data_IF_228749948131
#
_entry.id   IF_228749948131
#
_cell.length_a   1.000
_cell.length_b   1.000
_cell.length_c   1.000
_cell.angle_alpha   90.00
_cell.angle_beta   90.00
_cell.angle_gamma   90.00
#
_symmetry.space_group_name_H-M   'P 1'
#
loop_
_entity.id
_entity.type
_entity.pdbx_description
1 polymer ?
#
# COMPACT_ATOMS: atom_id res chain seq x y z
N UNK A 1 47.49 -21.82 44.49
CA UNK A 1 45.85 -21.49 45.51
C UNK A 1 44.95 -20.85 44.96
N UNK A 2 44.91 -19.42 43.95
CA UNK A 2 43.90 -18.88 43.55
C UNK A 2 42.66 -20.12 42.37
N UNK A 3 43.25 -21.19 41.79
CA UNK A 3 42.25 -21.65 41.09
C UNK A 3 41.70 -22.68 41.79
N UNK A 4 41.97 -23.29 43.02
CA UNK A 4 41.95 -24.34 43.58
C UNK A 4 40.05 -23.86 44.18
N UNK A 5 40.34 -22.36 44.41
CA UNK A 5 39.20 -22.03 45.09
C UNK A 5 37.64 -21.75 44.17
N UNK A 6 38.49 -21.47 43.05
CA UNK A 6 37.12 -20.84 42.18
C UNK A 6 36.76 -22.60 41.44
N UNK A 7 37.94 -24.14 41.29
CA UNK A 7 37.14 -25.24 41.10
C UNK A 7 36.18 -25.52 42.72
N UNK A 8 36.78 -24.91 43.85
CA UNK A 8 35.64 -25.56 44.53
C UNK A 8 34.23 -24.42 44.59
N UNK A 9 34.38 -23.25 44.28
CA UNK A 9 33.15 -23.02 44.32
C UNK A 9 31.86 -22.90 43.20
N UNK A 10 33.16 -23.39 42.01
CA UNK A 10 31.70 -24.25 41.33
C UNK A 10 31.40 -25.63 41.53
N UNK A 11 32.23 -26.44 41.58
CA UNK A 11 31.84 -27.49 42.36
C UNK A 11 30.69 -27.58 43.80
N UNK A 12 30.58 -26.09 44.52
CA UNK A 12 29.58 -26.00 45.01
C UNK A 12 28.45 -25.37 44.62
N UNK A 13 28.85 -24.63 43.47
CA UNK A 13 27.25 -23.93 43.15
C UNK A 13 26.79 -24.51 41.85
N UNK A 14 27.35 -26.29 42.54
CA UNK A 14 26.75 -26.84 41.29
C UNK A 14 24.78 -26.31 41.53
N UNK A 15 24.41 -26.04 39.82
CA UNK A 15 23.33 -25.16 39.58
C UNK A 15 22.64 -26.55 39.76
N UNK A 16 21.51 -26.96 40.88
CA UNK A 16 20.96 -27.77 40.40
C UNK A 16 19.47 -27.28 39.75
N UNK A 17 19.92 -27.70 38.13
CA UNK A 17 18.73 -27.62 37.34
C UNK A 17 17.30 -28.21 38.03
N UNK A 18 16.82 -27.44 38.53
CA UNK A 18 15.61 -27.89 39.18
C UNK A 18 14.70 -27.91 38.73
N UNK A 19 14.21 -29.50 37.94
CA UNK A 19 14.01 -29.80 36.60
C UNK A 19 12.57 -29.69 37.19
N UNK A 20 12.03 -28.55 36.24
CA UNK A 20 10.54 -28.15 35.93
C UNK A 20 9.22 -29.00 35.54
N UNK A 21 8.48 -29.28 36.59
CA UNK A 21 7.65 -30.10 36.62
C UNK A 21 6.35 -29.50 35.57
N UNK A 22 5.81 -28.52 35.81
CA UNK A 22 5.33 -28.05 34.40
C UNK A 22 5.76 -26.73 33.66
N UNK A 23 5.20 -26.24 32.56
CA UNK A 23 5.21 -25.02 31.49
C UNK A 23 4.67 -24.51 30.64
N UNK A 24 3.81 -23.65 29.96
CA UNK A 24 3.32 -23.54 28.95
C UNK A 24 4.38 -23.69 27.93
N UNK A 25 3.69 -23.85 26.62
CA UNK A 25 4.96 -24.40 25.75
C UNK A 25 5.19 -22.74 25.12
N UNK A 26 4.22 -21.69 25.59
CA UNK A 26 4.47 -20.21 24.86
C UNK A 26 4.48 -19.51 25.88
N UNK A 27 5.08 -18.37 26.50
CA UNK A 27 5.23 -17.09 27.42
C UNK A 27 3.30 -16.16 27.20
N UNK A 28 3.63 -15.95 25.76
CA UNK A 28 2.94 -15.24 25.02
C UNK A 28 2.32 -15.92 23.25
N UNK A 29 1.08 -15.74 23.64
CA UNK A 29 0.28 -16.30 22.40
C UNK A 29 -0.42 -15.11 21.43
N UNK A 30 -0.91 -15.05 20.01
CA UNK A 30 -1.74 -14.32 19.61
C UNK A 30 -2.71 -15.13 18.48
N UNK A 31 -3.77 -14.33 18.93
CA UNK A 31 -4.83 -15.41 18.32
C UNK A 31 -5.98 -14.07 17.38
N UNK A 32 -5.92 -14.51 15.99
CA UNK A 32 -6.78 -13.59 15.49
C UNK A 32 -8.45 -14.13 15.34
N UNK A 33 -9.42 -13.44 16.15
CA UNK A 33 -11.11 -13.95 16.06
C UNK A 33 -11.04 -14.04 14.62
N UNK A 34 -11.71 -15.29 14.33
CA UNK A 34 -12.38 -16.09 13.17
C UNK A 34 -13.66 -15.68 13.24
N UNK A 35 -14.63 -16.02 12.14
CA UNK A 35 -15.52 -15.37 11.87
C UNK A 35 -17.23 -15.95 12.73
N UNK A 36 -16.91 -17.14 13.73
CA UNK A 36 -17.55 -18.30 14.46
C UNK A 36 -17.67 -16.93 15.55
N UNK A 37 -19.06 -16.97 16.13
CA UNK A 37 -19.49 -16.28 17.42
C UNK A 37 -18.43 -16.96 18.45
N UNK A 38 -17.84 -17.65 18.94
CA UNK A 38 -17.09 -18.05 19.83
C UNK A 38 -15.48 -18.59 18.48
N UNK A 39 -14.40 -17.95 19.66
CA UNK A 39 -13.29 -18.36 19.27
C UNK A 39 -12.81 -19.85 20.09
N UNK A 40 -12.07 -20.82 19.53
CA UNK A 40 -11.49 -21.48 20.69
C UNK A 40 -10.52 -21.87 20.77
N UNK A 41 -9.57 -21.91 21.65
CA UNK A 41 -8.69 -21.42 21.82
C UNK A 41 -7.65 -23.50 22.71
N UNK A 42 -6.37 -23.64 22.13
CA UNK A 42 -6.14 -24.67 22.96
C UNK A 42 -4.78 -23.91 23.71
N UNK A 43 -4.95 -24.07 24.90
CA UNK A 43 -3.94 -24.20 26.37
C UNK A 43 -3.13 -25.47 26.32
N UNK A 44 -1.50 -24.89 25.70
CA UNK A 44 -1.03 -26.37 25.95
C UNK A 44 -0.14 -25.89 27.04
N UNK A 45 -0.08 -26.99 27.74
CA UNK A 45 0.77 -27.47 28.77
C UNK A 45 1.54 -29.19 28.76
N UNK A 46 3.26 -28.77 28.52
CA UNK A 46 4.22 -29.34 28.78
C UNK A 46 4.41 -29.84 30.00
N UNK A 47 5.13 -31.13 29.90
CA UNK A 47 5.49 -31.85 31.15
C UNK A 47 6.24 -32.63 31.23
N UNK A 48 7.44 -32.12 31.05
CA UNK A 48 8.77 -32.99 31.21
C UNK A 48 8.21 -34.17 31.39
N UNK A 49 9.78 -35.51 30.59
CA UNK A 49 9.53 -36.63 31.24
C UNK A 49 10.11 -37.08 32.19
N UNK A 50 9.74 -37.17 33.59
CA UNK A 50 10.59 -37.54 34.77
C UNK A 50 9.75 -37.88 35.52
N UNK A 51 10.09 -38.96 36.10
CA UNK A 51 9.80 -40.42 36.80
C UNK A 51 9.28 -39.70 38.16
N UNK A 52 10.15 -38.55 38.87
CA UNK A 52 10.05 -38.41 40.25
C UNK A 52 8.92 -37.19 40.43
N UNK A 53 8.16 -36.97 39.53
CA UNK A 53 6.65 -36.30 40.11
C UNK A 53 4.89 -36.85 39.59
N UNK A 54 5.08 -38.18 39.90
CA UNK A 54 4.22 -38.87 39.66
C UNK A 54 3.19 -38.75 40.71
N UNK A 55 2.26 -38.11 40.03
CA UNK A 55 0.91 -37.75 41.37
C UNK A 55 0.57 -36.61 40.96
N UNK A 56 1.23 -36.01 41.12
CA UNK A 56 1.37 -34.13 41.10
C UNK A 56 0.12 -33.49 40.26
N UNK A 57 -0.38 -32.44 41.01
CA UNK A 57 -1.19 -32.43 40.37
C UNK A 57 -1.08 -30.49 39.43
N UNK A 58 -1.82 -30.79 38.46
CA UNK A 58 -1.12 -29.37 38.25
C UNK A 58 -2.10 -28.80 37.30
N UNK A 59 -2.73 -27.69 37.96
CA UNK A 59 -3.94 -26.61 37.63
C UNK A 59 -3.75 -25.57 36.77
N UNK A 60 -4.53 -25.14 35.72
CA UNK A 60 -4.70 -24.22 34.67
C UNK A 60 -5.75 -23.53 35.17
N UNK A 61 -5.35 -22.21 35.46
CA UNK A 61 -6.40 -21.30 36.24
C UNK A 61 -6.19 -19.89 35.93
N UNK A 62 -7.29 -19.49 35.27
CA UNK A 62 -7.20 -18.17 34.75
C UNK A 62 -6.63 -16.59 35.94
N UNK A 63 -5.73 -16.09 35.25
CA UNK A 63 -5.15 -15.17 35.78
C UNK A 63 -5.94 -13.65 35.42
N UNK A 64 -6.97 -13.45 36.64
CA UNK A 64 -7.53 -12.09 36.06
C UNK A 64 -7.16 -10.95 36.53
N UNK A 65 -5.71 -10.82 37.35
CA UNK A 65 -4.81 -9.63 36.80
C UNK A 65 -4.56 -9.01 35.36
N UNK A 66 -4.63 -10.19 34.39
CA UNK A 66 -4.09 -10.34 33.19
C UNK A 66 -4.85 -10.29 32.48
N UNK A 67 -6.40 -10.65 32.86
CA UNK A 67 -7.61 -10.60 31.86
C UNK A 67 -8.36 -9.52 31.38
N UNK A 68 -8.70 -9.18 30.41
CA UNK A 68 -9.24 -8.03 29.71
C UNK A 68 -10.91 -8.61 29.69
N UNK A 69 -11.32 -9.63 29.93
CA UNK A 69 -12.88 -10.19 29.36
C UNK A 69 -13.31 -10.20 30.38
N UNK A 70 -14.42 -10.01 30.53
CA UNK A 70 -15.82 -10.66 31.37
C UNK A 70 -15.71 -12.17 31.61
N UNK A 71 -16.34 -12.22 32.93
CA UNK A 71 -16.29 -13.90 33.10
C UNK A 71 -16.90 -14.72 31.93
N UNK A 72 -18.42 -14.67 32.18
CA UNK A 72 -19.34 -15.06 31.59
C UNK A 72 -18.66 -15.03 29.95
N UNK A 73 -18.15 -14.24 29.36
CA UNK A 73 -17.26 -14.24 28.09
C UNK A 73 -16.24 -15.51 27.38
N UNK A 74 -15.36 -16.24 28.96
CA UNK A 74 -15.54 -17.29 28.94
C UNK A 74 -15.59 -18.71 29.32
N UNK A 75 -15.21 -19.20 28.51
CA UNK A 75 -16.01 -20.49 29.06
C UNK A 75 -14.68 -21.68 28.94
N UNK A 76 -14.08 -21.71 30.05
CA UNK A 76 -13.22 -22.92 30.40
C UNK A 76 -13.43 -24.30 30.91
N UNK A 77 -12.97 -25.58 30.31
CA UNK A 77 -13.47 -27.08 30.54
C UNK A 77 -13.67 -27.25 32.21
N UNK A 78 -15.15 -28.16 32.85
CA UNK A 78 -15.35 -28.05 34.06
C UNK A 78 -13.86 -28.91 35.27
N UNK A 79 -13.14 -29.46 34.07
CA UNK A 79 -11.91 -30.23 34.83
C UNK A 79 -10.28 -29.38 33.91
N UNK A 80 -9.78 -28.63 34.53
CA UNK A 80 -8.81 -27.78 34.24
C UNK A 80 -7.58 -28.54 35.18
N UNK A 81 -7.89 -29.66 35.65
CA UNK A 81 -6.24 -30.35 36.54
C UNK A 81 -6.08 -31.29 35.99
N UNK A 82 -4.63 -31.36 35.47
CA UNK A 82 -3.81 -32.44 34.55
C UNK A 82 -2.93 -33.18 35.74
N UNK A 83 -3.14 -34.64 35.90
CA UNK A 83 -2.41 -35.49 36.72
C UNK A 83 -1.38 -35.96 35.92
N UNK A 84 -0.22 -35.70 36.83
CA UNK A 84 1.36 -36.49 35.72
C UNK A 84 1.06 -37.78 36.67
N UNK A 85 1.29 -38.37 35.37
CA UNK A 85 1.27 -40.11 34.94
C UNK A 85 2.62 -40.58 34.36
N UNK A 86 2.59 -40.41 32.91
CA UNK A 86 3.65 -40.80 31.87
C UNK A 86 3.02 -39.74 30.50
N UNK A 87 2.28 -38.94 30.68
CA UNK A 87 2.10 -38.13 29.43
C UNK A 87 2.64 -36.87 29.45
N UNK A 88 3.41 -36.22 28.51
CA UNK A 88 4.40 -35.37 27.98
C UNK A 88 3.88 -33.92 27.55
N UNK A 89 2.39 -34.04 27.41
CA UNK A 89 1.45 -32.83 26.99
C UNK A 89 0.10 -32.70 26.85
N UNK A 90 -0.82 -31.71 27.47
CA UNK A 90 -1.65 -31.88 27.86
C UNK A 90 -2.52 -30.46 26.73
N UNK A 91 -3.59 -30.89 26.31
CA UNK A 91 -4.52 -29.68 25.80
C UNK A 91 -5.84 -29.22 26.26
N UNK A 92 -5.76 -27.94 27.33
CA UNK A 92 -7.12 -27.59 27.68
C UNK A 92 -7.45 -26.51 26.51
N UNK A 93 -9.11 -26.96 26.59
CA UNK A 93 -9.91 -25.89 25.35
C UNK A 93 -10.73 -25.18 25.76
N UNK A 94 -10.07 -24.23 25.81
CA UNK A 94 -11.35 -22.74 26.09
C UNK A 94 -12.35 -22.12 25.06
N UNK A 95 -13.39 -22.10 25.26
CA UNK A 95 -14.00 -21.18 24.21
C UNK A 95 -14.01 -19.18 24.57
N UNK A 96 -14.35 -18.77 23.83
CA UNK A 96 -14.38 -17.20 24.10
C UNK A 96 -15.48 -16.31 23.46
N UNK A 97 -16.35 -15.96 24.16
CA UNK A 97 -17.25 -15.17 23.00
C UNK A 97 -16.98 -13.79 22.28
N UNK A 98 -17.18 -13.38 21.27
CA UNK A 98 -16.61 -12.37 20.29
C UNK A 98 -17.18 -11.05 20.35
N UNK A 99 -17.77 -10.80 21.39
CA UNK A 99 -18.31 -9.71 21.55
C UNK A 99 -17.64 -8.23 21.67
N UNK A 100 -16.36 -8.08 21.69
CA UNK A 100 -15.11 -7.12 21.52
C UNK A 100 -14.84 -6.25 20.49
N UNK A 101 -14.80 -4.84 20.73
CA UNK A 101 -13.96 -4.20 19.06
C UNK A 101 -12.90 -3.46 19.23
N UNK A 102 -12.66 -3.75 20.74
CA UNK A 102 -10.94 -3.49 20.47
C UNK A 102 -10.22 -5.33 20.93
N UNK A 103 -8.94 -4.99 20.88
CA UNK A 103 -8.01 -6.17 21.47
C UNK A 103 -8.14 -6.35 22.53
N UNK A 104 -7.79 -7.40 22.93
CA UNK A 104 -8.62 -8.19 24.46
C UNK A 104 -7.10 -9.32 24.55
N UNK A 105 -7.20 -9.48 26.40
CA UNK A 105 -5.99 -10.33 26.45
C UNK A 105 -6.84 -11.43 27.63
N UNK A 106 -6.09 -12.95 27.97
CA UNK A 106 -6.81 -13.48 28.37
C UNK A 106 -5.71 -14.57 29.40
N UNK A 107 -5.31 -14.07 30.37
CA UNK A 107 -4.51 -14.18 31.40
C UNK A 107 -4.33 -15.79 31.66
N UNK A 108 -3.44 -16.68 31.94
CA UNK A 108 -3.77 -18.02 32.34
C UNK A 108 -2.13 -18.13 33.07
N UNK A 109 -2.57 -18.91 34.29
CA UNK A 109 -1.14 -19.12 35.10
C UNK A 109 -1.61 -20.59 35.66
N UNK A 110 -0.14 -21.63 36.19
CA UNK A 110 -0.60 -22.72 36.38
C UNK A 110 0.20 -22.92 37.91
N UNK A 111 -0.96 -23.90 38.62
CA UNK A 111 -0.22 -23.75 40.21
C UNK A 111 0.03 -25.42 40.15
N UNK A 112 0.79 -25.83 41.02
CA UNK A 112 1.32 -27.31 41.12
C UNK A 112 0.86 -27.78 42.77
N UNK A 113 0.38 -28.91 42.72
CA UNK A 113 0.18 -29.41 43.98
C UNK A 113 0.96 -30.32 44.31
N UNK A 114 1.73 -31.03 44.75
CA UNK A 114 2.39 -32.23 45.42
C UNK A 114 1.32 -33.68 45.69
N UNK A 115 1.57 -34.47 46.02
CA UNK A 115 0.62 -35.67 46.20
C UNK A 115 -0.14 -35.66 48.04
N UNK A 116 0.23 -34.67 48.30
CA UNK A 116 -0.02 -34.44 49.69
C UNK A 116 -0.63 -32.99 50.05
N UNK A 117 -0.37 -32.37 49.18
CA UNK A 117 -1.27 -31.31 49.16
C UNK A 117 -0.49 -30.06 48.68
N UNK A 118 0.53 -30.08 49.30
CA UNK A 118 1.58 -29.03 49.38
C UNK A 118 1.80 -27.97 47.88
N UNK A 119 2.05 -26.69 48.17
CA UNK A 119 2.12 -25.95 47.10
C UNK A 119 3.57 -26.47 46.17
N UNK A 120 3.85 -26.89 45.50
CA UNK A 120 5.01 -26.61 44.66
C UNK A 120 5.02 -25.85 43.67
N UNK A 121 4.71 -24.67 43.57
CA UNK A 121 4.85 -23.42 42.24
C UNK A 121 6.13 -23.40 42.12
N UNK A 122 7.22 -23.15 42.96
CA UNK A 122 8.80 -22.77 42.58
C UNK A 122 9.40 -23.95 41.81
N UNK A 123 8.69 -25.33 41.33
CA UNK A 123 9.33 -25.56 40.91
C UNK A 123 8.19 -25.82 39.05
N UNK A 124 7.61 -24.38 39.30
CA UNK A 124 7.31 -24.44 37.87
C UNK A 124 8.30 -23.50 36.53
N UNK A 125 8.36 -23.84 36.06
CA UNK A 125 9.29 -22.86 34.39
C UNK A 125 8.53 -21.87 34.04
N UNK A 126 7.96 -21.89 33.01
CA UNK A 126 6.64 -21.00 32.42
C UNK A 126 5.39 -21.20 33.48
N UNK A 127 5.25 -20.26 34.28
CA UNK A 127 4.03 -20.36 34.83
C UNK A 127 2.96 -19.85 34.35
N UNK A 128 2.94 -18.64 33.46
CA UNK A 128 2.50 -17.58 32.73
C UNK A 128 2.27 -17.78 31.41
N UNK A 129 1.31 -17.75 31.20
CA UNK A 129 0.75 -17.56 29.83
C UNK A 129 0.27 -16.18 29.58
N UNK A 130 0.08 -16.00 28.41
CA UNK A 130 -0.68 -14.03 28.04
C UNK A 130 -1.11 -14.82 26.59
N UNK A 131 -2.47 -14.56 26.41
CA UNK A 131 -2.93 -14.67 25.11
C UNK A 131 -3.71 -13.44 24.33
N UNK A 132 -3.32 -13.03 23.52
CA UNK A 132 -3.73 -11.68 23.12
C UNK A 132 -4.99 -11.50 21.94
N UNK A 133 -5.91 -11.43 22.34
CA UNK A 133 -6.78 -11.61 21.20
C UNK A 133 -7.46 -10.45 20.26
N UNK A 134 -7.02 -10.67 18.68
CA UNK A 134 -6.97 -9.49 18.03
C UNK A 134 -8.54 -9.67 17.54
N UNK A 135 -9.49 -8.38 17.43
CA UNK A 135 -10.62 -8.36 17.48
C UNK A 135 -10.50 -8.68 15.76
N UNK A 136 -12.03 -9.73 15.12
CA UNK A 136 -11.85 -9.48 13.86
C UNK A 136 -12.19 -8.33 13.42
N UNK A 137 -11.43 -7.85 12.14
CA UNK A 137 -11.83 -6.51 11.84
C UNK A 137 -12.86 -6.47 10.99
N UNK A 138 -14.18 -6.27 11.41
CA UNK A 138 -15.50 -6.96 10.69
C UNK A 138 -16.13 -6.08 10.04
N UNK A 139 -15.63 -4.75 9.96
CA UNK A 139 -15.95 -3.91 9.04
C UNK A 139 -14.82 -4.38 8.05
N UNK A 140 -14.90 -5.25 7.52
CA UNK A 140 -14.95 -5.27 5.50
C UNK A 140 -15.78 -3.97 5.14
N UNK A 141 -15.05 -3.96 3.76
CA UNK A 141 -15.35 -2.46 3.00
C UNK A 141 -16.87 -3.40 2.45
N UNK A 142 -17.97 -2.51 2.89
CA UNK A 142 -19.10 -2.38 2.62
C UNK A 142 -19.31 -2.12 1.47
N UNK A 143 -20.39 -3.06 0.42
CA UNK A 143 -21.09 -2.07 -0.82
C UNK A 143 -21.69 -1.07 -0.34
N UNK A 144 -22.47 -0.58 0.88
CA UNK A 144 -22.83 0.96 0.96
C UNK A 144 -21.15 1.97 1.71
N UNK A 145 -20.04 1.45 1.58
CA UNK A 145 -19.30 2.59 1.90
C UNK A 145 -19.05 3.64 0.35
N UNK A 146 -19.80 4.75 0.66
CA UNK A 146 -19.45 5.71 -0.34
C UNK A 146 -18.26 6.57 -0.48
N UNK A 147 -17.11 6.27 0.75
CA UNK A 147 -15.94 7.08 0.96
C UNK A 147 -15.11 5.54 0.76
N UNK A 148 -13.89 5.64 -0.52
CA UNK A 148 -12.66 4.80 -0.43
C UNK A 148 -11.52 5.48 -0.11
N UNK A 149 -10.54 4.99 0.35
CA UNK A 149 -9.49 5.56 0.12
C UNK A 149 -8.39 4.43 -0.07
N UNK A 150 -7.72 4.59 -1.09
CA UNK A 150 -6.99 3.57 -2.12
C UNK A 150 -5.46 4.22 -1.56
N UNK A 151 -4.82 2.66 -1.38
CA UNK A 151 -3.53 3.38 -0.93
C UNK A 151 -2.18 1.78 -1.25
N UNK A 152 -0.97 1.83 -2.08
CA UNK A 152 -0.21 0.76 -2.14
C UNK A 152 0.43 1.46 -3.63
N UNK A 153 0.53 0.72 -4.51
CA UNK A 153 1.67 0.73 -5.62
C UNK A 153 1.55 0.71 -6.73
N UNK A 154 2.03 1.96 -7.67
CA UNK A 154 1.95 1.72 -9.45
C UNK A 154 2.42 0.32 -9.66
N UNK A 155 2.42 -0.60 -10.57
CA UNK A 155 3.29 -1.46 -11.17
C UNK A 155 3.39 -0.84 -12.14
N UNK A 156 4.34 -0.78 -12.96
CA UNK A 156 5.16 -0.77 -14.58
C UNK A 156 5.27 -2.08 -14.78
N UNK A 157 4.67 -2.20 -16.14
CA UNK A 157 4.73 -3.20 -17.00
C UNK A 157 6.22 -3.56 -17.80
N UNK A 158 6.54 -2.19 -18.18
CA UNK A 158 7.77 -2.15 -19.26
C UNK A 158 8.86 -2.54 -18.78
N UNK A 159 9.17 -2.25 -17.12
CA UNK A 159 10.18 -2.88 -16.68
C UNK A 159 10.47 -4.13 -16.10
N UNK A 160 9.05 -4.98 -16.63
CA UNK A 160 9.30 -6.04 -15.57
C UNK A 160 7.98 -5.62 -14.31
N UNK A 161 7.04 -6.62 -13.93
CA UNK A 161 5.98 -6.28 -12.64
C UNK A 161 7.11 -5.79 -11.05
N UNK A 162 7.35 -4.48 -11.15
CA UNK A 162 8.05 -4.26 -9.94
C UNK A 162 7.20 -3.06 -9.70
N UNK A 163 6.75 -3.23 -7.91
CA UNK A 163 6.61 -1.82 -7.31
C UNK A 163 7.60 -0.72 -7.78
N UNK A 164 7.45 0.55 -8.23
CA UNK A 164 8.09 1.96 -8.46
C UNK A 164 7.40 2.87 -7.22
N UNK A 165 6.27 2.96 -6.89
CA UNK A 165 5.98 4.10 -6.08
C UNK A 165 4.91 4.07 -5.22
N UNK A 166 4.56 4.83 -4.60
CA UNK A 166 3.29 4.95 -3.46
C UNK A 166 2.48 5.74 -4.19
N UNK A 167 1.29 4.46 -4.30
CA UNK A 167 0.21 4.98 -4.99
C UNK A 167 -1.08 5.52 -3.81
N UNK A 168 -1.49 6.30 -3.91
CA UNK A 168 -2.68 6.77 -3.00
C UNK A 168 -3.98 7.37 -3.85
N UNK A 169 -5.62 6.97 -3.41
CA UNK A 169 -6.35 7.81 -4.24
C UNK A 169 -7.15 7.89 -3.29
N UNK A 170 -8.11 9.09 -2.76
CA UNK A 170 -9.25 9.13 -2.03
C UNK A 170 -10.20 9.04 -2.92
N UNK A 171 -11.51 8.70 -2.80
CA UNK A 171 -12.53 8.01 -3.87
C UNK A 171 -13.97 9.01 -2.90
N UNK A 172 -14.45 10.03 -3.43
CA UNK A 172 -16.00 9.84 -2.34
C UNK A 172 -17.60 9.87 -3.75
N UNK A 173 -18.07 8.63 -3.46
CA UNK A 173 -19.30 8.80 -4.48
C UNK A 173 -20.64 9.20 -3.43
N UNK A 174 -20.88 10.35 -3.64
CA UNK A 174 -22.33 10.81 -3.04
C UNK A 174 -23.50 10.88 -3.84
N UNK A 175 -24.34 10.36 -3.16
CA UNK A 175 -25.73 10.26 -4.05
C UNK A 175 -26.40 11.49 -3.13
N UNK A 176 -26.76 12.62 -3.64
CA UNK A 176 -27.74 13.88 -3.53
C UNK A 176 -29.44 13.19 -3.49
N UNK A 177 -29.27 13.51 -2.34
CA UNK A 177 -30.56 13.40 -1.55
C UNK A 177 -31.87 14.57 -1.49
N UNK A 178 -33.15 14.20 -1.61
CA UNK A 178 -33.90 14.94 -1.42
C UNK A 178 -35.24 14.44 -0.65
N UNK A 179 -35.04 14.85 0.60
CA UNK A 179 -36.51 14.67 1.57
C UNK A 179 -35.83 12.75 2.24
N UNK A 180 -34.50 12.73 2.31
CA UNK A 180 -33.65 11.50 2.65
C UNK A 180 -33.98 10.63 1.87
N UNK A 181 -34.50 10.65 0.39
CA UNK A 181 -34.75 9.40 -0.56
C UNK A 181 -33.62 9.99 -2.11
N UNK A 182 -33.03 8.86 -2.30
CA UNK A 182 -31.60 9.19 -2.97
C UNK A 182 -32.24 9.51 -4.35
N UNK A 183 -31.65 10.20 -5.22
CA UNK A 183 -32.04 10.52 -6.55
C UNK A 183 -31.15 10.12 -7.32
N UNK A 184 -31.31 10.71 -8.99
CA UNK A 184 -30.75 9.95 -10.06
C UNK A 184 -28.81 10.70 -10.11
N UNK A 185 -29.00 11.58 -9.05
CA UNK A 185 -28.03 12.97 -8.98
C UNK A 185 -26.88 12.68 -8.25
N UNK A 186 -25.63 12.39 -8.66
CA UNK A 186 -24.50 11.87 -7.80
C UNK A 186 -23.05 12.53 -8.00
N UNK A 187 -22.45 13.22 -6.85
CA UNK A 187 -21.19 13.50 -6.84
C UNK A 187 -19.92 12.72 -7.02
N UNK A 188 -19.12 13.15 -7.53
CA UNK A 188 -18.11 11.72 -7.29
C UNK A 188 -16.89 12.82 -7.07
N UNK A 189 -15.83 12.52 -6.28
CA UNK A 189 -14.75 13.82 -5.47
C UNK A 189 -14.11 12.72 -5.66
N UNK A 190 -12.17 12.66 -6.46
CA UNK A 190 -11.31 11.49 -6.60
C UNK A 190 -9.99 12.78 -5.78
N UNK A 191 -9.13 12.59 -4.93
CA UNK A 191 -7.97 13.36 -4.97
C UNK A 191 -6.82 12.16 -4.76
N UNK A 192 -5.55 12.49 -5.27
CA UNK A 192 -4.42 11.49 -5.07
C UNK A 192 -2.89 12.05 -5.62
N UNK A 193 -2.47 11.14 -5.64
CA UNK A 193 -1.38 11.31 -6.02
C UNK A 193 -1.15 9.56 -6.99
N UNK A 194 -0.90 10.33 -8.33
CA UNK A 194 -0.76 8.43 -9.50
C UNK A 194 0.62 8.88 -10.27
N UNK A 195 0.89 7.42 -10.78
CA UNK A 195 2.11 7.84 -12.06
C UNK A 195 1.67 6.82 -13.45
N UNK A 196 2.04 7.68 -14.32
CA UNK A 196 1.87 7.09 -15.83
C UNK A 196 3.12 6.82 -16.43
N UNK A 197 3.19 5.91 -17.02
CA UNK A 197 3.90 5.42 -17.73
C UNK A 197 3.90 5.37 -19.45
N UNK A 198 4.44 6.18 -19.86
CA UNK A 198 4.56 5.81 -22.25
C UNK A 198 5.03 4.14 -22.01
N UNK A 199 4.75 3.50 -23.27
CA UNK A 199 6.28 2.62 -23.57
C UNK A 199 6.95 3.47 -24.68
N UNK A 200 7.99 3.14 -24.93
CA UNK A 200 9.30 3.54 -25.76
C UNK A 200 8.37 3.25 -27.25
N UNK A 201 8.84 5.07 -27.47
CA UNK A 201 8.34 5.43 -28.97
C UNK A 201 9.44 5.83 -29.71
N UNK A 202 9.62 5.10 -30.82
CA UNK A 202 11.05 5.27 -31.07
C UNK A 202 10.72 6.12 -32.68
N UNK A 203 11.65 7.21 -32.84
CA UNK A 203 11.87 7.96 -34.29
C UNK A 203 12.66 7.63 -34.92
N UNK A 204 12.54 7.21 -36.05
CA UNK A 204 13.30 6.63 -36.47
C UNK A 204 14.84 7.21 -37.60
N UNK A 205 15.09 8.74 -37.55
CA UNK A 205 15.27 9.65 -38.20
C UNK A 205 15.03 11.10 -37.64
N UNK A 206 16.39 11.33 -36.55
CA UNK A 206 16.59 12.57 -35.70
C UNK A 206 17.77 13.23 -36.42
N UNK A 207 18.09 14.26 -37.18
CA UNK A 207 19.47 15.10 -36.94
C UNK A 207 19.64 15.80 -36.12
N UNK A 208 21.23 15.64 -36.10
CA UNK A 208 21.77 16.58 -34.97
C UNK A 208 23.21 17.38 -35.42
N UNK A 209 23.55 17.72 -34.89
CA UNK A 209 24.66 18.89 -34.96
C UNK A 209 25.51 19.42 -33.71
N UNK A 210 26.81 19.17 -33.70
CA UNK A 210 27.34 19.17 -32.48
C UNK A 210 28.83 19.98 -33.06
N UNK A 211 29.24 20.44 -31.94
CA UNK A 211 31.04 21.03 -32.15
C UNK A 211 32.08 20.65 -31.54
N UNK A 212 32.94 20.06 -32.01
CA UNK A 212 34.17 18.90 -31.43
C UNK A 212 35.24 20.66 -31.46
N UNK A 213 35.88 20.04 -30.45
CA UNK A 213 37.13 20.70 -30.61
C UNK A 213 38.21 19.63 -31.04
N UNK A 214 39.07 19.78 -32.11
CA UNK A 214 40.34 19.64 -32.74
C UNK A 214 41.06 18.64 -31.96
N UNK A 215 41.13 17.59 -31.97
CA UNK A 215 42.11 16.84 -30.42
C UNK A 215 43.54 16.91 -30.85
N UNK A 216 44.02 17.43 -31.76
CA UNK A 216 45.13 17.95 -32.50
C UNK A 216 45.66 19.16 -32.61
N UNK A 217 44.56 20.02 -32.79
CA UNK A 217 44.65 21.48 -32.88
C UNK A 217 44.20 22.26 -31.82
N UNK A 218 44.14 22.75 -30.68
CA UNK A 218 43.54 22.95 -29.55
C UNK A 218 42.88 24.30 -30.05
N UNK A 219 42.89 25.08 -30.57
CA UNK A 219 42.46 26.72 -31.79
C UNK A 219 41.92 26.07 -32.41
N UNK A 220 41.10 24.71 -33.15
CA UNK A 220 40.27 24.54 -34.37
C UNK A 220 39.81 23.75 -34.04
N UNK A 221 37.84 24.46 -34.51
CA UNK A 221 36.57 23.39 -34.29
C UNK A 221 35.98 22.71 -35.60
N UNK A 222 34.95 21.53 -34.86
CA UNK A 222 34.78 20.99 -36.37
C UNK A 222 33.60 20.89 -36.05
N UNK A 223 32.39 20.68 -37.16
CA UNK A 223 30.91 20.53 -36.99
C UNK A 223 30.68 19.21 -37.19
N UNK A 224 30.51 18.08 -36.28
CA UNK A 224 29.88 16.93 -36.62
C UNK A 224 28.57 16.93 -36.30
N UNK A 225 28.16 16.27 -37.87
CA UNK A 225 26.62 16.48 -37.96
C UNK A 225 26.29 15.45 -38.31
N UNK A 226 24.64 14.82 -38.24
CA UNK A 226 24.01 13.23 -38.45
C UNK A 226 23.30 13.21 -38.42
N UNK A 227 22.73 11.93 -38.65
CA UNK A 227 21.09 11.05 -37.96
C UNK A 227 21.25 10.12 -37.25
N UNK A 228 20.86 10.18 -35.67
CA UNK A 228 20.60 9.06 -34.87
C UNK A 228 19.01 9.07 -34.80
N UNK A 229 18.99 7.62 -34.46
CA UNK A 229 17.26 6.96 -34.07
C UNK A 229 17.20 7.45 -32.74
N UNK A 230 16.23 8.09 -32.14
CA UNK A 230 15.81 8.35 -30.71
C UNK A 230 14.72 7.33 -30.21
N UNK A 231 14.72 6.07 -29.20
CA UNK A 231 13.53 5.91 -28.55
C UNK A 231 13.27 7.48 -27.36
N UNK A 232 12.05 7.56 -26.96
CA UNK A 232 11.79 8.64 -25.65
C UNK A 232 11.20 7.90 -24.78
N UNK A 233 10.96 7.85 -23.98
CA UNK A 233 9.78 7.39 -22.73
C UNK A 233 9.46 8.54 -21.80
N UNK A 234 8.39 8.49 -21.40
CA UNK A 234 7.63 10.06 -20.78
C UNK A 234 7.12 8.93 -19.20
N UNK A 235 7.48 9.90 -17.95
CA UNK A 235 7.11 9.29 -16.99
C UNK A 235 6.44 10.38 -16.49
N UNK A 236 5.32 10.46 -15.81
CA UNK A 236 4.25 11.25 -15.41
C UNK A 236 3.89 11.03 -13.78
N UNK A 237 4.36 11.76 -13.17
CA UNK A 237 3.93 11.86 -11.70
C UNK A 237 2.99 12.86 -11.21
N UNK A 238 2.02 12.21 -10.77
CA UNK A 238 0.75 13.56 -11.05
C UNK A 238 0.05 13.49 -9.76
N UNK A 239 -0.55 14.94 -8.76
CA UNK A 239 -1.01 14.95 -7.68
C UNK A 239 -1.56 15.96 -8.23
N UNK A 240 -3.34 14.94 -8.18
CA UNK A 240 -4.62 15.72 -8.51
C UNK A 240 -5.69 15.66 -7.94
N UNK A 241 -6.47 16.53 -8.32
CA UNK A 241 -8.27 16.32 -7.95
C UNK A 241 -9.33 16.53 -9.20
N UNK A 242 -10.24 15.99 -8.81
CA UNK A 242 -11.47 15.56 -9.61
C UNK A 242 -12.79 15.91 -8.99
N UNK A 243 -13.59 16.64 -9.66
CA UNK A 243 -15.02 16.59 -9.55
C UNK A 243 -15.88 16.28 -10.56
N UNK A 244 -16.27 15.83 -10.16
CA UNK A 244 -17.49 14.67 -11.46
C UNK A 244 -18.94 14.89 -10.91
N UNK A 245 -20.01 15.50 -11.66
CA UNK A 245 -21.34 15.07 -11.65
C UNK A 245 -21.59 14.04 -12.24
N UNK A 246 -22.03 13.40 -11.80
CA UNK A 246 -23.13 12.19 -12.85
C UNK A 246 -24.77 11.89 -12.38
N UNK A 247 -25.11 11.47 -13.26
CA UNK A 247 -26.23 11.04 -13.95
C UNK A 247 -27.19 9.89 -14.19
N UNK A 248 -27.03 9.18 -13.04
CA UNK A 248 -28.06 7.83 -13.33
C UNK A 248 -29.08 7.65 -14.50
N UNK A 249 -28.46 6.84 -15.41
CA UNK A 249 -29.00 6.56 -16.74
C UNK A 249 -30.50 5.36 -16.47
N UNK A 250 -29.70 4.68 -15.70
CA UNK A 250 -30.25 3.16 -15.58
C UNK A 250 -31.38 3.42 -13.67
N UNK A 251 -31.92 1.95 -13.55
CA UNK A 251 -32.79 2.30 -12.24
C UNK A 251 -31.89 1.05 -11.38
N UNK A 252 -31.13 0.44 -11.61
CA UNK A 252 -30.41 -1.12 -11.38
C UNK A 252 -29.69 -0.77 -9.88
N UNK A 253 -30.21 -1.54 -8.66
CA UNK A 253 -29.97 -1.55 -7.73
C UNK A 253 -28.20 -1.95 -7.19
N UNK A 254 -27.94 -3.11 -8.47
CA UNK A 254 -26.42 -3.86 -8.47
C UNK A 254 -25.52 -3.26 -9.59
N UNK A 255 -26.18 -2.77 -10.85
CA UNK A 255 -25.15 -2.12 -12.13
C UNK A 255 -26.26 -0.57 -12.43
N UNK A 256 -24.92 0.58 -12.23
CA UNK A 256 -25.03 1.69 -12.46
C UNK A 256 -24.35 2.70 -13.51
N UNK A 257 -24.90 2.65 -14.84
CA UNK A 257 -24.74 3.57 -15.63
C UNK A 257 -25.04 5.11 -15.58
N UNK A 258 -23.98 5.39 -15.33
CA UNK A 258 -24.12 7.46 -15.38
C UNK A 258 -23.13 8.07 -16.62
N UNK A 259 -24.15 8.91 -16.65
CA UNK A 259 -23.52 10.05 -17.50
C UNK A 259 -22.65 10.88 -16.55
N UNK A 260 -21.00 11.30 -17.15
CA UNK A 260 -20.51 11.89 -16.20
C UNK A 260 -20.23 13.26 -17.01
N UNK A 261 -19.83 14.55 -16.74
CA UNK A 261 -19.54 15.42 -16.74
C UNK A 261 -18.86 15.95 -15.44
N UNK A 262 -16.88 16.32 -15.67
CA UNK A 262 -15.51 16.20 -14.47
C UNK A 262 -14.74 17.27 -15.30
N UNK A 263 -14.77 18.05 -14.25
CA UNK A 263 -13.25 18.94 -14.13
C UNK A 263 -12.52 18.37 -13.49
N UNK A 264 -11.19 18.54 -14.25
CA UNK A 264 -9.96 17.55 -13.72
C UNK A 264 -9.03 18.90 -13.02
N UNK A 265 -7.93 18.90 -12.37
CA UNK A 265 -6.95 19.78 -11.74
C UNK A 265 -5.79 18.60 -11.45
N UNK A 266 -4.47 18.36 -11.94
CA UNK A 266 -3.49 18.57 -11.79
C UNK A 266 -1.93 18.91 -11.71
N UNK A 267 -1.03 18.83 -10.54
CA UNK A 267 0.14 19.22 -11.17
C UNK A 267 1.21 17.63 -11.44
N UNK A 268 1.33 18.02 -12.42
CA UNK A 268 2.13 16.89 -13.12
C UNK A 268 3.78 17.32 -13.43
N UNK A 269 4.79 16.15 -12.35
CA UNK A 269 6.08 15.94 -12.83
C UNK A 269 6.18 14.99 -14.20
N UNK A 270 6.72 15.48 -15.28
CA UNK A 270 6.77 15.11 -16.59
C UNK A 270 8.70 14.65 -16.63
N UNK A 271 8.54 13.47 -16.58
CA UNK A 271 10.18 13.29 -17.12
C UNK A 271 10.05 12.46 -18.45
N UNK A 272 11.11 13.33 -19.23
CA UNK A 272 11.64 12.11 -20.36
C UNK A 272 12.58 11.98 -20.37
N UNK A 273 13.13 10.66 -20.84
CA UNK A 273 14.23 10.00 -21.01
C UNK A 273 14.45 10.05 -22.32
N UNK A 274 15.40 9.99 -22.86
CA UNK A 274 15.98 9.64 -24.69
C UNK A 274 16.75 8.68 -24.62
N UNK A 275 16.92 7.83 -25.31
CA UNK A 275 17.96 6.70 -25.54
C UNK A 275 18.28 6.75 -27.22
N UNK A 276 19.61 7.31 -27.77
CA UNK A 276 20.26 8.13 -28.99
C UNK A 276 20.74 6.98 -29.52
N UNK A 277 21.02 6.30 -30.46
CA UNK A 277 21.28 5.43 -31.34
C UNK A 277 21.91 5.49 -32.47
N UNK A 278 23.29 6.12 -32.59
CA UNK A 278 23.90 6.94 -33.88
C UNK A 278 23.79 5.77 -35.28
N UNK A 279 22.73 6.03 -36.56
CA UNK A 279 22.62 5.61 -37.32
C UNK A 279 23.93 5.62 -38.62
N UNK A 280 24.99 5.44 -38.09
CA UNK A 280 25.98 5.56 -39.43
C UNK A 280 26.59 6.73 -39.94
N UNK A 281 25.80 7.70 -39.93
CA UNK A 281 26.28 8.75 -40.79
C UNK A 281 26.95 9.98 -40.21
N UNK A 282 27.95 10.41 -40.04
CA UNK A 282 28.83 11.37 -39.19
C UNK A 282 29.50 12.36 -40.48
N UNK A 283 29.14 13.56 -40.95
CA UNK A 283 29.90 14.26 -41.50
C UNK A 283 30.28 15.15 -40.79
N UNK A 284 31.83 15.07 -40.74
CA UNK A 284 32.47 16.22 -40.33
C UNK A 284 33.03 17.60 -41.00
N UNK A 285 33.04 18.06 -41.03
CA UNK A 285 32.85 19.89 -41.74
C UNK A 285 33.35 21.14 -40.59
N UNK A 286 34.37 21.55 -41.45
CA UNK A 286 34.60 22.94 -41.12
C UNK A 286 33.80 24.10 -40.98
N UNK A 287 33.39 24.52 -40.18
CA UNK A 287 32.17 25.57 -40.18
C UNK A 287 32.79 26.69 -41.17
N UNK A 288 32.07 26.89 -42.07
CA UNK A 288 32.50 28.22 -42.93
C UNK A 288 31.24 28.75 -42.70
N UNK A 289 31.64 29.80 -41.42
CA UNK A 289 30.63 31.05 -41.76
C UNK A 289 31.25 32.67 -41.96
N UNK A 290 30.20 33.81 -42.19
CA UNK A 290 30.73 34.54 -42.15
C UNK A 290 31.14 35.67 -41.15
N UNK A 291 32.17 36.61 -40.57
CA UNK A 291 32.28 36.66 -39.12
C UNK A 291 31.07 37.49 -38.83
N UNK A 292 30.18 37.05 -37.46
CA UNK A 292 29.18 37.48 -37.10
C UNK A 292 28.10 36.69 -37.20
N UNK A 293 28.19 35.68 -38.30
CA UNK A 293 26.97 34.23 -38.32
C UNK A 293 26.96 33.46 -36.87
N UNK A 294 26.11 33.31 -35.95
CA UNK A 294 25.21 32.54 -35.39
C UNK A 294 25.10 30.95 -35.72
N UNK A 295 26.20 30.30 -35.60
CA UNK A 295 26.14 28.75 -36.03
C UNK A 295 24.82 28.40 -34.70
N UNK A 296 24.03 27.74 -35.77
CA UNK A 296 22.33 27.27 -35.27
C UNK A 296 23.22 25.51 -34.98
N UNK A 297 23.34 24.69 -33.55
CA UNK A 297 23.28 23.73 -33.38
C UNK A 297 22.39 23.08 -33.45
N UNK A 298 21.86 21.51 -33.19
CA UNK A 298 20.58 20.83 -33.31
C UNK A 298 21.04 19.83 -32.28
N UNK A 299 21.53 20.01 -31.04
CA UNK A 299 21.97 18.94 -29.87
C UNK A 299 21.25 17.48 -29.99
N UNK A 300 21.84 16.88 -29.26
CA UNK A 300 21.04 15.12 -29.47
C UNK A 300 20.15 15.65 -28.50
N UNK A 301 18.76 15.02 -28.78
CA UNK A 301 18.05 14.33 -27.72
C UNK A 301 18.47 14.42 -26.29
N UNK A 302 18.32 15.30 -25.18
CA UNK A 302 18.91 14.97 -23.62
C UNK A 302 17.13 14.68 -22.79
N UNK A 303 17.75 13.92 -21.60
CA UNK A 303 16.77 13.95 -20.82
C UNK A 303 16.34 15.02 -20.10
N UNK A 304 14.97 15.46 -19.79
CA UNK A 304 14.47 16.48 -19.29
C UNK A 304 13.29 15.95 -18.20
N UNK A 305 13.44 17.38 -17.20
CA UNK A 305 12.22 16.89 -16.36
C UNK A 305 11.46 18.38 -16.61
N UNK A 306 10.14 18.40 -16.65
CA UNK A 306 9.33 20.01 -16.61
C UNK A 306 8.18 19.54 -15.66
N UNK A 307 7.84 20.42 -15.35
CA UNK A 307 6.72 20.59 -14.56
C UNK A 307 5.38 21.76 -14.62
N UNK A 308 4.35 20.71 -14.79
CA UNK A 308 3.13 21.31 -16.04
C UNK A 308 1.98 21.09 -14.77
N UNK A 309 1.32 22.28 -14.59
CA UNK A 309 -0.46 22.37 -14.00
C UNK A 309 -1.37 22.20 -15.27
N UNK A 310 -2.24 20.92 -15.02
CA UNK A 310 -2.82 20.92 -15.80
C UNK A 310 -3.98 20.44 -15.47
N UNK A 311 -5.40 21.12 -16.34
CA UNK A 311 -6.63 21.48 -16.63
C UNK A 311 -7.35 20.43 -17.35
N UNK A 312 -8.60 19.55 -16.96
CA UNK A 312 -9.21 18.79 -17.96
C UNK A 312 -10.80 18.56 -18.07
N UNK A 313 -11.70 19.56 -18.77
CA UNK A 313 -12.96 18.95 -18.76
C UNK A 313 -13.49 18.04 -19.80
N UNK A 314 -14.28 16.95 -19.31
CA UNK A 314 -14.61 16.47 -20.09
C UNK A 314 -15.83 15.57 -19.51
N UNK A 315 -16.77 14.63 -20.67
CA UNK A 315 -17.78 14.13 -20.61
C UNK A 315 -17.33 12.56 -21.01
N UNK A 316 -18.48 11.83 -20.74
CA UNK A 316 -18.29 10.52 -20.78
C UNK A 316 -19.41 9.58 -20.37
N UNK A 317 -19.47 7.97 -19.98
CA UNK A 317 -19.60 7.59 -19.10
C UNK A 317 -19.03 6.48 -18.15
N UNK A 318 -19.80 5.96 -16.69
CA UNK A 318 -19.16 5.25 -16.23
C UNK A 318 -19.88 4.32 -15.90
N UNK A 319 -19.51 2.99 -15.72
CA UNK A 319 -20.02 1.93 -15.31
C UNK A 319 -20.05 1.74 -14.04
N UNK A 320 -20.59 1.10 -12.98
CA UNK A 320 -20.38 0.73 -11.64
C UNK A 320 -21.15 -0.76 -11.39
N UNK A 321 -20.92 -1.75 -11.29
CA UNK A 321 -21.41 -3.22 -10.93
C UNK A 321 -20.88 -3.40 -9.61
N UNK A 322 -21.76 -2.98 -8.65
CA UNK A 322 -21.10 -3.75 -6.76
C UNK A 322 -22.66 -4.82 -6.16
N UNK A 323 -21.74 -5.42 -5.92
CA UNK A 323 -22.63 -6.67 -4.93
C UNK A 323 -21.85 -6.70 -3.40
N UNK A 324 -21.64 -7.78 -2.91
CA UNK A 324 -21.64 -7.98 -1.52
C UNK A 324 -19.81 -8.80 -1.36
N UNK A 325 -19.36 -8.71 -2.67
CA UNK A 325 -17.93 -9.14 -2.59
C UNK A 325 -16.79 -8.41 -3.21
N UNK A 326 -17.64 -7.90 -4.25
CA UNK A 326 -16.38 -7.09 -5.63
C UNK A 326 -17.50 -5.69 -5.85
N UNK A 327 -16.37 -4.71 -6.10
CA UNK A 327 -17.27 -3.69 -6.99
C UNK A 327 -15.86 -2.99 -7.97
N UNK A 328 -16.75 -3.44 -9.36
CA UNK A 328 -16.30 -3.03 -10.34
C UNK A 328 -16.60 -2.08 -11.40
N UNK A 329 -15.63 -0.56 -11.12
CA UNK A 329 -16.10 0.49 -11.87
C UNK A 329 -15.32 0.46 -13.45
N UNK A 330 -15.50 0.98 -14.42
CA UNK A 330 -15.22 1.50 -15.79
C UNK A 330 -15.50 2.93 -16.12
N UNK A 331 -14.76 3.74 -16.51
CA UNK A 331 -15.06 5.03 -17.41
C UNK A 331 -14.38 5.24 -18.06
N UNK A 332 -15.10 5.58 -19.23
CA UNK A 332 -14.70 6.39 -20.54
C UNK A 332 -14.81 7.82 -20.43
N UNK A 333 -13.50 8.66 -20.46
CA UNK A 333 -14.15 9.97 -20.73
C UNK A 333 -13.58 10.96 -21.67
N UNK A 334 -14.14 11.36 -22.52
CA UNK A 334 -13.33 12.32 -23.73
C UNK A 334 -13.64 13.84 -23.10
N UNK A 335 -12.81 14.74 -23.77
CA UNK A 335 -12.48 16.35 -23.15
C UNK A 335 -11.22 16.90 -23.56
N UNK A 336 -11.15 18.08 -23.17
CA UNK A 336 -10.44 19.06 -23.50
C UNK A 336 -9.14 19.30 -22.22
N UNK A 337 -8.03 19.01 -22.71
CA UNK A 337 -7.19 18.84 -21.60
C UNK A 337 -5.99 20.31 -21.96
N UNK A 338 -5.65 21.47 -21.06
CA UNK A 338 -5.05 22.44 -21.34
C UNK A 338 -4.06 22.28 -19.82
N UNK A 339 -2.51 22.58 -20.34
CA UNK A 339 -1.22 22.55 -19.87
C UNK A 339 -0.76 23.39 -19.61
N UNK A 340 0.25 23.83 -18.69
CA UNK A 340 0.78 25.03 -18.47
C UNK A 340 1.82 24.70 -17.75
N UNK A 341 2.63 25.19 -18.29
CA UNK A 341 4.40 24.86 -17.75
C UNK A 341 5.16 26.06 -18.33
N UNK A 342 6.18 26.32 -17.31
CA UNK A 342 7.35 27.15 -17.80
C UNK A 342 7.96 26.76 -18.88
N UNK A 343 8.50 27.84 -19.84
CA UNK A 343 9.80 27.25 -20.90
C UNK A 343 10.81 28.23 -21.17
N UNK A 344 10.56 29.60 -20.45
CA UNK A 344 12.29 29.92 -20.25
C UNK A 344 11.92 31.29 -19.13
N UNK A 345 12.93 31.16 -17.89
CA UNK A 345 13.50 32.83 -17.61
C UNK A 345 14.28 33.26 -17.47
N UNK A 346 13.63 34.61 -18.23
CA UNK A 346 14.09 35.96 -18.71
C UNK A 346 14.32 36.69 -17.70
N UNK A 347 15.69 37.03 -17.37
CA UNK A 347 16.25 37.69 -16.16
C UNK A 347 16.44 38.92 -16.87
N UNK A 348 15.83 40.11 -16.11
CA UNK A 348 15.71 41.55 -16.64
C UNK A 348 16.38 42.42 -15.51
N UNK A 349 16.59 43.22 -15.70
CA UNK A 349 16.88 44.50 -14.67
C UNK A 349 16.35 44.60 -13.33
N UNK A 350 14.81 44.36 -13.64
CA UNK A 350 13.40 44.69 -12.94
C UNK A 350 12.96 43.60 -12.53
N UNK A 351 14.24 42.42 -12.53
CA UNK A 351 13.51 41.14 -11.63
C UNK A 351 13.70 39.98 -12.80
N UNK A 352 13.42 38.78 -12.76
CA UNK A 352 13.37 37.58 -13.29
C UNK A 352 12.18 37.28 -13.86
N UNK A 353 11.32 37.41 -15.11
CA UNK A 353 10.11 37.03 -15.48
C UNK A 353 9.97 35.61 -16.13
N UNK A 354 9.33 34.97 -15.93
CA UNK A 354 8.87 33.50 -15.96
C UNK A 354 7.50 33.32 -17.60
N UNK A 355 8.39 33.15 -18.76
CA UNK A 355 7.87 32.69 -19.68
C UNK A 355 6.78 31.69 -19.63
N UNK A 356 5.67 31.27 -19.44
CA UNK A 356 4.59 30.44 -19.42
C UNK A 356 4.20 30.10 -20.60
N UNK A 357 4.18 28.80 -21.11
CA UNK A 357 3.37 28.19 -22.18
C UNK A 357 2.27 27.15 -22.32
N UNK A 358 1.34 26.84 -22.82
CA UNK A 358 0.06 26.12 -23.13
C UNK A 358 -0.28 25.11 -23.81
N UNK A 359 -0.04 24.08 -23.29
CA UNK A 359 -0.76 23.06 -24.64
C UNK A 359 -1.97 22.74 -24.74
N UNK A 360 -2.75 22.81 -25.53
CA UNK A 360 -4.18 22.20 -25.70
C UNK A 360 -4.52 20.97 -26.03
N UNK A 361 -5.20 20.25 -26.21
CA UNK A 361 -5.00 19.02 -26.74
C UNK A 361 -6.91 18.27 -26.54
N UNK A 362 -7.44 17.92 -27.48
CA UNK A 362 -8.19 16.72 -27.31
C UNK A 362 -7.23 15.54 -26.20
N UNK A 363 -8.33 14.98 -25.13
CA UNK A 363 -8.13 13.68 -24.63
C UNK A 363 -9.26 12.40 -24.21
N UNK A 364 -8.97 11.52 -24.67
CA UNK A 364 -9.41 10.25 -23.79
C UNK A 364 -8.83 9.60 -23.17
N UNK A 365 -10.00 9.84 -21.62
CA UNK A 365 -9.45 9.10 -20.77
C UNK A 365 -9.76 7.88 -20.61
N UNK A 366 -9.43 6.18 -20.45
CA UNK A 366 -10.46 5.41 -19.81
C UNK A 366 -9.77 4.90 -18.67
N UNK A 367 -10.61 4.34 -17.52
CA UNK A 367 -10.25 3.71 -16.48
C UNK A 367 -11.32 2.62 -16.06
N UNK A 368 -10.50 1.53 -15.65
CA UNK A 368 -11.29 0.24 -14.84
C UNK A 368 -10.32 -0.21 -13.60
N UNK A 369 -11.47 -0.77 -12.79
CA UNK A 369 -11.24 -0.65 -11.48
C UNK A 369 -11.70 -2.16 -10.89
N UNK A 370 -10.93 -2.78 -10.52
CA UNK A 370 -11.93 -4.04 -9.89
C UNK A 370 -11.25 -4.15 -8.25
N UNK A 371 -12.05 -4.16 -7.44
CA UNK A 371 -12.17 -4.29 -5.85
C UNK A 371 -12.80 -5.24 -4.99
N UNK A 372 -12.02 -6.16 -5.04
CA UNK A 372 -12.73 -7.20 -3.50
C UNK A 372 -13.03 -6.24 -2.29
N UNK A 373 -13.96 -6.48 -1.98
CA UNK A 373 -14.31 -5.60 -0.58
C UNK A 373 -14.49 -6.38 0.39
N UNK A 374 -13.94 -7.81 0.73
CA UNK A 374 -14.24 -8.68 2.00
C UNK A 374 -13.63 -9.60 1.89
N UNK A 375 -12.67 -10.47 2.59
CA UNK A 375 -12.07 -9.97 3.87
C UNK A 375 -10.91 -8.20 3.46
N UNK A 376 -10.85 -9.18 2.33
CA UNK A 376 -9.25 -7.85 1.96
C UNK A 376 -8.72 -6.98 1.65
N UNK A 377 -10.16 -6.49 0.87
CA UNK A 377 -9.99 -4.99 0.62
C UNK A 377 -8.72 -4.79 -0.43
N UNK A 378 -8.81 -5.42 -1.79
CA UNK A 378 -8.04 -5.03 -2.51
C UNK A 378 -8.34 -4.41 -3.61
N UNK A 379 -7.28 -3.68 -4.46
CA UNK A 379 -8.14 -3.45 -5.41
C UNK A 379 -6.94 -3.19 -6.68
N UNK A 380 -7.03 -3.56 -7.97
CA UNK A 380 -6.51 -3.82 -9.14
C UNK A 380 -6.98 -2.32 -9.94
N UNK A 381 -6.47 -1.44 -9.93
CA UNK A 381 -6.55 -0.18 -11.02
C UNK A 381 -5.77 -0.52 -12.48
N UNK A 382 -6.24 0.06 -13.71
CA UNK A 382 -5.71 -0.10 -14.83
C UNK A 382 -6.25 1.38 -15.45
N UNK A 383 -5.82 2.53 -15.70
CA UNK A 383 -5.79 3.99 -16.70
C UNK A 383 -4.99 4.46 -17.63
N UNK A 384 -5.99 4.74 -19.01
CA UNK A 384 -5.15 5.38 -19.63
C UNK A 384 -5.74 6.86 -20.20
N UNK A 385 -4.07 7.23 -20.73
CA UNK A 385 -4.56 8.66 -20.95
C UNK A 385 -4.56 8.52 -22.59
N UNK A 386 -5.15 9.26 -23.40
CA UNK A 386 -5.00 9.49 -25.25
C UNK A 386 -4.96 10.98 -24.96
N UNK A 387 -3.96 11.59 -25.87
CA UNK A 387 -3.76 12.41 -25.77
C UNK A 387 -3.19 13.24 -27.29
N UNK A 388 -4.03 13.67 -28.23
CA UNK A 388 -3.64 14.40 -30.00
C UNK A 388 -2.27 14.68 -30.01
N UNK A 389 -1.22 14.01 -30.73
CA UNK A 389 0.16 14.13 -31.01
C UNK A 389 0.90 14.28 -29.67
N UNK A 390 0.79 13.05 -28.98
CA UNK A 390 1.44 12.14 -27.55
C UNK A 390 1.35 11.31 -27.72
N UNK A 391 2.00 10.56 -27.14
CA UNK A 391 2.25 8.74 -26.39
C UNK A 391 1.08 8.88 -25.41
N UNK A 392 0.18 7.45 -25.90
CA UNK A 392 -0.48 7.40 -24.65
C UNK A 392 0.35 6.66 -23.37
N UNK A 393 -0.50 7.45 -22.24
CA UNK A 393 -0.04 7.28 -21.14
C UNK A 393 -0.63 5.82 -20.44
N UNK A 394 -0.24 5.31 -19.74
CA UNK A 394 -1.07 4.01 -18.84
C UNK A 394 -0.15 3.94 -17.22
N UNK A 395 -1.43 3.69 -16.53
CA UNK A 395 -1.13 3.40 -14.90
C UNK A 395 -1.76 1.93 -14.89
N UNK A 396 -1.47 1.39 -13.68
CA UNK A 396 -1.46 -0.01 -13.04
C UNK A 396 -1.74 0.48 -11.85
N UNK A 397 -2.38 -0.24 -10.81
CA UNK A 397 -2.33 0.18 -9.63
C UNK A 397 -2.75 -1.01 -8.81
N UNK A 398 -2.11 -1.47 -7.94
CA UNK A 398 -2.59 -2.54 -6.73
C UNK A 398 -2.72 -1.77 -5.59
N UNK A 399 -3.84 -2.07 -4.96
CA UNK A 399 -4.12 -0.81 -3.72
C UNK A 399 -4.44 -2.19 -2.90
N UNK A 400 -4.11 -1.68 -1.52
CA UNK A 400 -5.29 -1.51 -0.39
C UNK A 400 -6.18 -0.88 0.12
N UNK A 401 -7.65 -1.18 -0.37
CA UNK A 401 -8.47 -0.21 -0.33
C UNK A 401 -9.35 -0.12 1.19
N UNK A 402 -8.95 0.87 1.67
CA UNK A 402 -10.01 1.21 2.98
C UNK A 402 -11.80 1.83 3.18
N UNK A 403 -11.69 1.90 4.00
CA UNK A 403 -13.35 3.18 4.43
C UNK A 403 -12.74 4.09 5.38
N UNK A 404 -13.14 5.08 5.45
CA UNK A 404 -13.46 6.02 6.25
C UNK A 404 -13.36 5.60 7.57
N UNK A 405 -14.35 4.99 7.59
CA UNK A 405 -14.50 4.12 9.23
C UNK A 405 -13.67 3.24 9.65
N UNK A 406 -12.60 2.36 9.06
CA UNK A 406 -11.94 1.77 9.35
C UNK A 406 -10.51 2.99 9.48
N UNK A 407 -10.82 3.91 8.74
CA UNK A 407 -9.70 4.99 8.80
C UNK A 407 -9.71 5.76 10.24
N UNK A 408 -11.23 6.10 10.89
CA UNK A 408 -11.13 6.56 11.86
C UNK A 408 -11.26 5.72 13.01
N UNK A 409 -11.21 4.18 12.94
CA UNK A 409 -10.55 3.66 14.10
C UNK A 409 -9.21 3.28 13.99
N UNK A 410 -7.83 3.62 12.85
CA UNK A 410 -6.51 4.05 13.30
C UNK A 410 -6.58 5.43 14.00
N UNK A 411 -7.55 6.17 13.98
CA UNK A 411 -6.51 7.27 15.02
C UNK A 411 -7.25 7.50 16.12
N UNK A 412 -8.23 6.67 16.42
CA UNK A 412 -8.58 6.67 17.84
C UNK A 412 -10.03 7.56 17.48
N UNK A 413 -11.31 6.66 18.41
CA UNK A 413 -12.53 7.51 18.84
C UNK A 413 -12.33 8.75 18.94
N UNK A 414 -12.30 9.51 18.33
CA UNK A 414 -11.94 11.36 18.26
C UNK A 414 -13.80 11.36 18.51
N UNK A 415 -14.30 11.84 19.57
CA UNK A 415 -15.30 12.42 20.05
C UNK A 415 -16.74 11.80 20.25
N UNK A 416 -17.37 11.00 21.30
CA UNK A 416 -19.21 11.39 21.45
C UNK A 416 -19.78 12.49 20.82
#
# INVERSE_FOLDING_TARGET
MKYIYILVLMILTGVVNAQTVATFSKRTDKVNSGPNKELEYKVIVTIPSAANYKGYKINVELDRSKTSLPLDSIMMPVNTVIMIDKQTEDNIKIRVKRDFTDDKNIGFKLTVTDVAGADKNALLGNGELLVLIKPLNSEGLNKSDNILFYTGTNIDFIDGIKPKELYFRSSFLLNMKNNDKATKHWLYINAGKERYASGADSLARVSYSDLNTNKFHKDSTYLKSGFYKTSFEEVTDNLFTSVAYLYELNNSTNDKLFGIGEFYVGYQTIRTKYKNTVLTTQLTAIPRGNPGEILRLNPLASDYTRHQLNYNIGVGFMYKQTNDTFDVRFSAIGGFNNGFYPTSLRKSIDGSQEILSSTRSASLRLRAEGTLLSPLGLSLGFETFLRTKQVPLFNVSLTKVLSIKQLGSLFGSSAK
#
